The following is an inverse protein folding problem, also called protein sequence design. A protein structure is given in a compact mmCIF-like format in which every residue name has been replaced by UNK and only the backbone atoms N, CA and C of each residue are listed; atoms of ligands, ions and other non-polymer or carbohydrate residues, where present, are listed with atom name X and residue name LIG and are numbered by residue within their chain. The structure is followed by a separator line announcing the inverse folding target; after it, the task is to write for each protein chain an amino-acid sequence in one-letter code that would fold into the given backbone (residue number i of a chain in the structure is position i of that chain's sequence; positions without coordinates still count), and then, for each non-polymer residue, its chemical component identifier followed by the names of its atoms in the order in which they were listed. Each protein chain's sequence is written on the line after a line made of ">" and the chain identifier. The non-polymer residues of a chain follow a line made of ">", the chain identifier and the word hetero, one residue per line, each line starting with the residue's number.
data_IF_047610416145
#
_entry.id   IF_047610416145
#
_cell.length_a   1.000
_cell.length_b   1.000
_cell.length_c   1.000
_cell.angle_alpha   90.00
_cell.angle_beta   90.00
_cell.angle_gamma   90.00
#
_symmetry.space_group_name_H-M   'P 1'
#
loop_
_entity.id
_entity.type
_entity.pdbx_description
1 polymer ?
#
# COMPACT_ATOMS: atom_id res chain seq x y z
N UNK A 1 -1.99 19.20 -51.82
CA UNK A 1 -1.81 17.60 -52.17
C UNK A 1 -1.12 17.34 -50.73
N UNK A 2 -1.54 16.63 -49.30
CA UNK A 2 -1.00 16.46 -48.00
C UNK A 2 -0.32 17.34 -47.67
N UNK A 3 -0.59 17.99 -46.34
CA UNK A 3 0.17 17.59 -44.98
C UNK A 3 0.50 15.76 -44.26
N UNK A 4 1.47 15.91 -43.34
CA UNK A 4 1.54 16.78 -42.31
C UNK A 4 2.65 16.88 -41.59
N UNK A 5 2.90 17.63 -40.93
CA UNK A 5 3.50 17.88 -39.45
C UNK A 5 4.43 16.79 -38.57
N UNK A 6 5.84 17.16 -38.76
CA UNK A 6 7.01 16.32 -38.00
C UNK A 6 7.22 17.04 -36.97
N UNK A 7 6.94 15.93 -35.54
CA UNK A 7 7.89 16.98 -34.62
C UNK A 7 6.45 17.71 -33.55
N UNK A 8 5.69 16.20 -33.20
CA UNK A 8 4.94 16.05 -32.26
C UNK A 8 5.65 17.21 -30.85
N UNK A 9 5.21 17.96 -30.16
CA UNK A 9 5.21 18.06 -28.90
C UNK A 9 5.91 16.64 -27.90
N UNK A 10 6.63 16.98 -27.46
CA UNK A 10 7.29 15.50 -26.10
C UNK A 10 6.89 16.91 -24.81
N UNK A 11 5.24 16.45 -24.97
CA UNK A 11 4.48 16.74 -23.66
C UNK A 11 5.48 16.17 -22.67
N UNK A 12 6.25 16.93 -21.81
CA UNK A 12 6.79 16.26 -20.81
C UNK A 12 5.53 16.41 -19.83
N UNK A 13 4.95 15.10 -19.78
CA UNK A 13 3.97 15.41 -18.77
C UNK A 13 4.52 15.28 -17.02
N UNK A 14 4.30 16.51 -16.52
CA UNK A 14 4.48 16.53 -15.07
C UNK A 14 4.19 15.25 -14.26
N UNK A 15 5.56 15.21 -13.70
CA UNK A 15 5.19 13.66 -13.02
C UNK A 15 4.70 14.07 -11.41
N UNK A 16 3.95 15.15 -11.53
CA UNK A 16 3.42 15.57 -10.58
C UNK A 16 1.53 14.92 -9.86
N UNK A 17 2.03 14.43 -8.76
CA UNK A 17 0.53 13.85 -8.68
C UNK A 17 0.28 12.00 -8.96
N UNK A 18 1.07 11.57 -9.52
CA UNK A 18 0.83 9.93 -9.24
C UNK A 18 1.23 8.82 -8.18
N UNK A 19 1.59 9.65 -6.93
CA UNK A 19 1.89 8.95 -5.84
C UNK A 19 0.92 9.91 -4.57
N UNK A 20 -0.04 10.38 -4.38
CA UNK A 20 -0.63 10.51 -3.57
C UNK A 20 -1.98 9.43 -4.25
N UNK A 21 -1.52 8.66 -3.41
CA UNK A 21 -3.04 7.74 -2.72
C UNK A 21 -4.38 8.92 -2.99
N UNK A 22 -4.92 8.93 -3.88
CA UNK A 22 -6.34 9.21 -3.68
C UNK A 22 -7.36 9.62 -3.22
N UNK A 23 -7.72 10.08 -2.00
CA UNK A 23 -8.49 10.47 -1.13
C UNK A 23 -9.86 9.24 -1.16
N UNK A 24 -10.06 9.22 -2.48
CA UNK A 24 -11.14 8.50 -2.93
C UNK A 24 -10.72 7.17 -2.58
N UNK A 25 -9.83 6.43 -2.48
CA UNK A 25 -9.37 5.18 -2.18
C UNK A 25 -9.10 5.14 -0.84
N UNK A 26 -8.29 6.00 -0.16
CA UNK A 26 -8.56 6.12 1.41
C UNK A 26 -9.71 6.14 1.85
N UNK A 27 -10.98 6.55 1.86
CA UNK A 27 -12.07 6.85 2.14
C UNK A 27 -13.55 5.10 1.90
N UNK A 28 -12.63 4.79 0.47
CA UNK A 28 -13.04 3.31 0.26
C UNK A 28 -12.58 2.41 1.27
N UNK A 29 -11.39 2.33 1.37
CA UNK A 29 -11.10 1.34 2.26
C UNK A 29 -11.32 1.52 3.76
N UNK A 30 -11.78 2.15 4.01
CA UNK A 30 -11.67 2.84 5.31
C UNK A 30 -13.64 2.67 5.31
N UNK A 31 -14.29 2.74 4.22
CA UNK A 31 -15.72 2.31 4.63
C UNK A 31 -15.83 0.56 4.54
N UNK A 32 -14.81 -0.09 3.70
CA UNK A 32 -14.61 -1.97 3.35
C UNK A 32 -14.09 -1.89 4.83
N UNK A 33 -13.42 -1.23 5.61
CA UNK A 33 -13.34 -1.85 7.26
C UNK A 33 -14.27 -1.40 8.13
N UNK A 34 -15.06 -0.36 8.12
CA UNK A 34 -16.40 -0.09 8.97
C UNK A 34 -17.24 -1.36 8.51
N UNK A 35 -17.66 -1.80 7.28
CA UNK A 35 -18.66 -3.01 6.99
C UNK A 35 -18.04 -4.21 7.40
N UNK A 36 -16.44 -4.12 7.82
CA UNK A 36 -15.79 -5.22 8.32
C UNK A 36 -15.95 -6.18 6.60
N UNK A 37 -15.49 -5.77 5.42
CA UNK A 37 -15.89 -6.12 4.19
C UNK A 37 -14.38 -6.57 3.81
N UNK A 38 -14.56 -8.06 4.01
CA UNK A 38 -12.93 -8.20 3.64
C UNK A 38 -12.40 -8.63 1.93
N UNK A 39 -13.86 -8.90 1.61
CA UNK A 39 -13.64 -9.15 0.05
C UNK A 39 -13.66 -7.99 -0.47
N UNK A 40 -13.82 -6.77 -0.24
CA UNK A 40 -14.20 -5.09 -0.66
C UNK A 40 -12.88 -4.62 -0.53
N UNK A 41 -12.29 -4.97 0.89
CA UNK A 41 -10.56 -4.40 1.54
C UNK A 41 -9.82 -5.53 0.14
N UNK A 42 -10.02 -6.75 0.10
CA UNK A 42 -8.86 -7.39 -0.89
C UNK A 42 -8.94 -6.92 -2.58
N UNK A 43 -9.95 -6.64 -2.68
CA UNK A 43 -10.69 -6.37 -4.54
C UNK A 43 -9.80 -4.68 -4.33
N UNK A 44 -9.93 -3.78 -3.76
CA UNK A 44 -8.84 -3.31 -3.35
C UNK A 44 -7.50 -2.95 -3.20
N UNK A 45 -7.49 -3.18 -2.49
CA UNK A 45 -5.90 -3.04 -1.98
C UNK A 45 -4.92 -4.15 -3.42
N UNK A 46 -5.55 -5.20 -3.31
CA UNK A 46 -5.05 -5.79 -4.86
C UNK A 46 -4.44 -5.02 -6.07
N UNK A 47 -5.02 -3.64 -6.23
CA UNK A 47 -4.95 -3.31 -7.47
C UNK A 47 -3.47 -2.01 -7.04
N UNK A 48 -3.33 -2.34 -5.68
CA UNK A 48 -1.99 -1.08 -5.19
C UNK A 48 -0.85 -1.83 -5.43
N UNK A 49 0.32 -0.73 -5.28
CA UNK A 49 1.80 -1.13 -5.18
C UNK A 49 1.81 -1.20 -3.32
N UNK A 50 2.64 -2.10 -3.04
CA UNK A 50 3.33 -2.22 -1.52
C UNK A 50 3.05 -0.55 -1.12
N UNK A 51 4.17 0.25 -1.86
CA UNK A 51 4.68 1.50 -1.60
C UNK A 51 3.20 2.27 -1.15
N UNK A 52 2.67 1.78 -2.39
CA UNK A 52 0.64 2.70 -1.92
C UNK A 52 0.01 2.21 -0.33
N UNK A 53 0.18 1.06 -0.21
CA UNK A 53 -0.38 0.09 0.74
C UNK A 53 0.39 0.52 1.99
N UNK A 54 1.51 0.69 2.01
CA UNK A 54 2.53 1.83 3.01
C UNK A 54 1.96 3.31 3.80
N UNK A 55 1.99 3.82 2.16
CA UNK A 55 1.19 5.37 2.55
C UNK A 55 0.05 5.38 2.84
N UNK A 56 -0.60 4.07 2.67
CA UNK A 56 -2.11 4.28 3.35
C UNK A 56 -2.13 4.05 4.87
N UNK A 57 -1.26 3.34 5.36
CA UNK A 57 -1.16 2.65 6.58
C UNK A 57 -0.71 3.96 7.41
N UNK A 58 0.29 4.96 6.84
CA UNK A 58 0.73 5.80 7.47
C UNK A 58 -0.14 6.99 7.79
N UNK A 59 -0.84 7.34 6.68
CA UNK A 59 -2.15 8.28 6.74
C UNK A 59 -3.64 8.03 7.84
N UNK A 60 -3.41 6.95 7.75
CA UNK A 60 -4.70 6.60 8.62
C UNK A 60 -4.12 6.61 10.30
N UNK A 61 -5.56 6.33 11.19
CA UNK A 61 -5.16 6.30 12.58
C UNK A 61 -4.94 5.40 13.01
N UNK A 62 -4.34 5.08 14.19
CA UNK A 62 -3.56 3.51 14.77
C UNK A 62 -4.98 2.74 14.93
N UNK A 63 -5.64 2.83 15.06
CA UNK A 63 -6.97 2.29 15.54
C UNK A 63 -7.41 1.55 14.14
N UNK A 64 -7.86 2.40 13.07
CA UNK A 64 -7.93 1.89 11.76
C UNK A 64 -6.90 1.08 11.05
N UNK A 65 -5.41 1.36 11.42
CA UNK A 65 -4.21 0.58 11.09
C UNK A 65 -4.60 -0.80 11.74
N UNK A 66 -4.48 -0.39 12.96
CA UNK A 66 -5.19 -2.07 13.16
C UNK A 66 -5.98 -2.87 12.89
N UNK A 67 -7.31 -2.55 12.49
CA UNK A 67 -8.43 -3.20 11.87
C UNK A 67 -8.17 -3.72 10.40
N UNK A 68 -7.48 -2.86 9.81
CA UNK A 68 -6.80 -3.22 8.26
C UNK A 68 -6.10 -3.99 8.37
N UNK A 69 -4.84 -4.44 9.50
CA UNK A 69 -4.27 -5.59 9.40
C UNK A 69 -4.90 -6.69 9.86
N UNK A 70 -5.62 -6.55 10.95
CA UNK A 70 -6.74 -7.44 11.13
C UNK A 70 -7.60 -8.46 9.84
N UNK A 71 -8.11 -7.42 9.26
CA UNK A 71 -8.61 -8.02 8.02
C UNK A 71 -8.28 -8.06 6.60
N UNK A 72 -7.02 -7.50 6.37
CA UNK A 72 -6.01 -8.40 5.29
C UNK A 72 -5.69 -9.49 5.85
N UNK A 73 -5.29 -10.16 6.70
CA UNK A 73 -4.99 -10.62 7.51
C UNK A 73 -3.73 -11.57 6.82
N UNK A 74 -3.50 -12.42 6.14
CA UNK A 74 -2.49 -13.49 4.97
C UNK A 74 -2.16 -12.80 3.74
N UNK A 75 -2.96 -11.81 3.90
CA UNK A 75 -2.26 -11.19 1.93
C UNK A 75 -1.28 -9.83 2.55
N UNK A 76 -1.11 -9.78 3.41
CA UNK A 76 0.35 -9.30 4.14
C UNK A 76 1.50 -9.43 3.61
N UNK A 77 2.00 -8.83 2.64
CA UNK A 77 3.55 -8.53 2.14
C UNK A 77 4.35 -8.29 3.11
N UNK A 78 5.82 -8.82 2.70
CA UNK A 78 6.29 -8.11 3.62
C UNK A 78 7.43 -6.92 2.72
N UNK A 79 7.17 -6.70 1.30
CA UNK A 79 7.52 -5.79 0.62
C UNK A 79 6.62 -4.41 1.36
N UNK A 80 5.43 -4.50 1.81
CA UNK A 80 4.58 -3.45 2.72
C UNK A 80 5.61 -2.94 3.87
N UNK A 81 6.22 -3.69 4.71
CA UNK A 81 7.07 -3.78 5.81
C UNK A 81 8.25 -2.61 5.18
N UNK A 82 8.76 -3.35 4.08
CA UNK A 82 10.15 -2.50 3.76
C UNK A 82 9.60 -0.82 3.29
N UNK A 83 8.55 -0.57 3.00
CA UNK A 83 8.25 0.57 2.37
C UNK A 83 7.97 1.34 3.55
N UNK A 84 7.27 0.86 4.66
CA UNK A 84 7.00 1.90 5.94
C UNK A 84 8.16 2.68 6.65
N UNK A 85 7.63 3.87 7.03
CA UNK A 85 8.33 4.35 7.89
C UNK A 85 8.45 3.87 9.02
N UNK A 86 10.26 3.74 9.62
CA UNK A 86 10.65 3.21 10.91
C UNK A 86 9.40 3.16 12.34
N UNK A 87 8.88 4.42 12.70
CA UNK A 87 7.76 4.26 13.88
C UNK A 87 6.43 3.33 13.64
N UNK A 88 6.23 3.44 12.33
CA UNK A 88 4.64 2.37 11.56
C UNK A 88 5.04 1.21 11.09
N UNK A 89 6.25 0.85 10.69
CA UNK A 89 6.70 -0.15 10.56
C UNK A 89 6.78 -1.37 11.93
N UNK A 90 7.06 -0.69 12.99
CA UNK A 90 7.70 -1.32 14.89
C UNK A 90 6.10 -1.50 15.37
N UNK A 91 5.05 -0.28 14.93
CA UNK A 91 3.85 -0.70 15.21
C UNK A 91 2.80 -1.63 14.15
N UNK A 92 3.17 -1.77 13.15
CA UNK A 92 2.64 -3.00 12.23
C UNK A 92 3.09 -4.24 12.11
N UNK A 93 4.88 -4.35 12.34
CA UNK A 93 5.10 -5.68 13.16
C UNK A 93 4.69 -6.22 14.06
N UNK A 94 3.90 -4.89 15.32
CA UNK A 94 3.44 -5.35 16.96
C UNK A 94 1.97 -5.92 16.75
N UNK A 95 1.57 -5.50 15.24
CA UNK A 95 0.41 -5.83 15.09
C UNK A 95 -0.39 -7.02 14.12
N UNK A 96 0.79 -7.39 13.41
CA UNK A 96 1.02 -8.80 12.54
C UNK A 96 0.69 -10.16 13.81
N UNK A 97 -0.41 -11.13 12.89
CA UNK A 97 0.10 -12.34 13.84
C UNK A 97 1.29 -12.63 13.32
N UNK A 98 1.67 -13.43 14.62
CA UNK A 98 3.08 -13.99 14.38
C UNK A 98 3.32 -14.95 13.06
N UNK A 99 2.61 -15.86 12.44
CA UNK A 99 2.63 -16.41 11.56
C UNK A 99 2.54 -15.61 10.42
N UNK A 100 1.49 -14.64 9.63
CA UNK A 100 1.54 -13.60 9.02
C UNK A 100 3.00 -13.04 8.96
N UNK A 101 3.33 -12.80 9.89
CA UNK A 101 5.04 -11.85 9.82
C UNK A 101 5.96 -12.50 9.37
N UNK A 102 6.02 -14.21 10.05
CA UNK A 102 6.71 -15.37 9.35
C UNK A 102 7.35 -15.67 8.14
N UNK A 103 5.46 -15.59 7.40
CA UNK A 103 5.56 -15.79 6.06
C UNK A 103 6.13 -14.32 5.53
N UNK A 104 5.58 -12.76 5.81
CA UNK A 104 5.66 -12.13 5.25
C UNK A 104 7.70 -11.79 5.02
N UNK A 105 7.94 -12.26 6.21
CA UNK A 105 9.77 -11.65 6.17
C UNK A 105 10.24 -12.87 5.29
N UNK A 106 9.14 -14.19 4.71
CA UNK A 106 10.15 -15.21 3.94
C UNK A 106 10.29 -15.28 2.52
N UNK A 107 9.17 -13.83 2.20
CA UNK A 107 9.24 -13.49 0.80
C UNK A 107 10.19 -12.29 1.09
N UNK A 108 11.09 -11.89 1.34
CA UNK A 108 11.80 -10.59 1.49
C UNK A 108 13.26 -10.66 1.31
N UNK A 109 13.88 -9.79 0.54
CA UNK A 109 15.66 -10.13 0.49
C UNK A 109 16.03 -10.13 1.65
N UNK A 110 17.23 -10.75 2.26
CA UNK A 110 17.98 -10.85 3.63
C UNK A 110 18.90 -9.66 3.93
N UNK A 111 18.77 -8.39 3.08
CA UNK A 111 19.18 -6.98 3.41
C UNK A 111 17.91 -6.49 3.47
N UNK A 112 16.88 -6.16 3.21
CA UNK A 112 15.79 -6.05 3.61
C UNK A 112 14.97 -6.09 4.99
N UNK A 113 15.24 -7.61 5.57
CA UNK A 113 15.34 -8.61 6.52
C UNK A 113 16.03 -7.89 7.74
N UNK A 114 17.43 -7.43 7.43
CA UNK A 114 18.09 -7.06 8.55
C UNK A 114 17.89 -5.62 9.30
N UNK A 115 17.20 -4.60 7.88
CA UNK A 115 16.39 -3.30 7.88
C UNK A 115 15.05 -2.96 8.67
N UNK A 116 14.62 -4.34 9.01
CA UNK A 116 12.89 -4.37 9.72
C UNK A 116 13.85 -4.39 11.26
#
# INVERSE_FOLDING_TARGET
>A
MRDPIESQFLQTIPATDAYALDRKAVAAVLYALDMSDQAQLLGLMSALHPADIADLLEQINAFDRRRLIDLYDKEFDGDILSELDESIREEVIAALRPDVLVEAVRDLESDEVVDL
#
